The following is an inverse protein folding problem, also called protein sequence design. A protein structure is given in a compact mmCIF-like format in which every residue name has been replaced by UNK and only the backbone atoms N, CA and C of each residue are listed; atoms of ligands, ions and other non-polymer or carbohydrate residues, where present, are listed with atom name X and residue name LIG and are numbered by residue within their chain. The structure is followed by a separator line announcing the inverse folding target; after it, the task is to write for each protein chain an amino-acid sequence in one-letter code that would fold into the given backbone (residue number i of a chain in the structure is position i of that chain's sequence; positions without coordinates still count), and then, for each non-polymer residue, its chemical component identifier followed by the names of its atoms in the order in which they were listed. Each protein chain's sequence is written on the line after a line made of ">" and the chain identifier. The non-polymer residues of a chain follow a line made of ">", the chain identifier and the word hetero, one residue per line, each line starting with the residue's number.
data_IF_089570756057
#
_entry.id   IF_089570756057
#
_cell.length_a   1.000
_cell.length_b   1.000
_cell.length_c   1.000
_cell.angle_alpha   90.00
_cell.angle_beta   90.00
_cell.angle_gamma   90.00
#
_symmetry.space_group_name_H-M   'P 1'
#
loop_
_entity.id
_entity.type
_entity.pdbx_description
1 polymer ?
#
# COMPACT_ATOMS: atom_id res chain seq x y z
N UNK A 1 -21.64 4.15 -17.46
CA UNK A 1 -22.10 3.97 -16.26
C UNK A 1 -20.97 3.19 -15.45
N UNK A 2 -20.15 2.36 -15.53
CA UNK A 2 -19.25 1.99 -14.33
C UNK A 2 -18.04 2.70 -14.04
N UNK A 3 -17.70 3.72 -15.17
CA UNK A 3 -16.02 4.47 -14.91
C UNK A 3 -16.56 5.56 -14.00
N UNK A 4 -18.30 6.25 -13.71
CA UNK A 4 -18.39 7.50 -12.76
C UNK A 4 -18.55 6.88 -11.29
N UNK A 5 -18.62 5.76 -11.31
CA UNK A 5 -19.11 4.55 -10.03
C UNK A 5 -17.69 4.34 -9.42
N UNK A 6 -16.59 4.05 -9.98
CA UNK A 6 -15.38 3.97 -9.40
C UNK A 6 -14.36 5.52 -9.05
N UNK A 7 -14.63 6.48 -10.09
CA UNK A 7 -14.55 7.34 -9.73
C UNK A 7 -14.86 8.04 -8.22
N UNK A 8 -16.68 7.95 -8.35
CA UNK A 8 -16.85 8.48 -6.97
C UNK A 8 -16.33 7.79 -5.62
N UNK A 9 -16.42 6.29 -5.65
CA UNK A 9 -16.03 5.60 -4.72
C UNK A 9 -14.33 5.62 -4.22
N UNK A 10 -13.75 6.12 -5.38
CA UNK A 10 -12.26 6.80 -5.46
C UNK A 10 -12.09 8.18 -4.30
N UNK A 11 -13.22 8.99 -4.24
CA UNK A 11 -13.24 9.95 -3.57
C UNK A 11 -13.62 9.92 -2.02
N UNK A 12 -14.61 8.87 -2.32
CA UNK A 12 -15.47 8.47 -0.75
C UNK A 12 -13.79 7.61 0.35
N UNK A 13 -12.98 7.14 -0.66
CA UNK A 13 -12.03 6.17 0.21
C UNK A 13 -10.73 7.60 0.36
N UNK A 14 -10.60 8.28 0.16
CA UNK A 14 -9.60 9.44 -0.64
C UNK A 14 -8.81 9.64 1.07
N UNK A 15 -9.93 9.72 2.24
CA UNK A 15 -9.15 10.11 3.14
C UNK A 15 -8.58 9.19 3.95
N UNK A 16 -9.14 7.93 3.35
CA UNK A 16 -8.82 6.60 4.38
C UNK A 16 -6.95 6.45 3.93
N UNK A 17 -7.53 6.48 2.40
CA UNK A 17 -6.19 5.90 1.65
C UNK A 17 -4.86 7.30 2.09
N UNK A 18 -5.30 8.47 2.37
CA UNK A 18 -3.95 9.72 2.64
C UNK A 18 -3.87 9.27 3.81
N UNK A 19 -4.65 8.63 5.17
CA UNK A 19 -4.20 8.33 6.54
C UNK A 19 -3.36 7.00 6.49
N UNK A 20 -3.82 6.19 5.34
CA UNK A 20 -2.58 5.01 5.14
C UNK A 20 -1.18 4.86 4.77
N UNK A 21 -1.67 5.79 3.84
CA UNK A 21 -0.01 6.32 3.01
C UNK A 21 0.82 7.18 4.72
N UNK A 22 0.05 7.96 5.07
CA UNK A 22 0.92 8.55 5.90
C UNK A 22 1.32 7.89 7.15
N UNK A 23 0.57 6.87 7.24
CA UNK A 23 0.99 5.63 8.59
C UNK A 23 2.17 4.84 8.11
N UNK A 24 1.88 4.15 6.77
CA UNK A 24 3.72 3.72 5.88
C UNK A 24 4.54 4.75 5.75
N UNK A 25 4.29 5.96 5.82
CA UNK A 25 5.46 7.31 5.62
C UNK A 25 6.33 7.34 7.02
N UNK A 26 5.29 7.01 7.85
CA UNK A 26 6.56 7.17 9.35
C UNK A 26 6.87 6.01 9.37
N UNK A 27 6.79 5.00 9.08
CA UNK A 27 7.50 3.67 9.83
C UNK A 27 7.79 2.96 8.13
N UNK A 28 9.19 4.10 7.44
CA UNK A 28 9.48 3.28 6.23
C UNK A 28 10.58 2.03 6.40
N UNK A 29 10.33 1.09 6.05
CA UNK A 29 11.19 -0.16 5.58
C UNK A 29 11.94 -0.43 4.01
N UNK A 30 13.22 -1.15 4.37
CA UNK A 30 14.10 -1.17 3.66
C UNK A 30 13.65 -2.55 2.43
N UNK A 31 14.32 -2.61 1.17
CA UNK A 31 14.13 -3.32 0.61
C UNK A 31 14.03 -5.06 1.14
N UNK A 32 13.00 -5.82 1.15
CA UNK A 32 12.87 -7.09 1.82
C UNK A 32 12.91 -7.38 3.29
N UNK A 33 12.43 -6.24 4.05
CA UNK A 33 12.16 -5.92 5.33
C UNK A 33 10.94 -5.37 6.13
N UNK A 34 10.16 -5.38 4.55
CA UNK A 34 8.51 -4.62 4.49
C UNK A 34 7.81 -5.61 5.34
N UNK A 35 8.41 -5.76 6.31
CA UNK A 35 7.25 -6.96 7.69
C UNK A 35 6.48 -5.86 8.11
N UNK A 36 5.98 -4.66 8.71
CA UNK A 36 5.17 -3.95 9.19
C UNK A 36 4.10 -3.25 7.93
N UNK A 37 5.00 -3.29 6.93
CA UNK A 37 4.05 -2.45 5.67
C UNK A 37 3.39 -3.80 5.09
N UNK A 38 3.74 -4.79 4.98
CA UNK A 38 3.20 -5.98 4.52
C UNK A 38 2.19 -6.50 5.50
N UNK A 39 2.33 -6.57 6.38
CA UNK A 39 0.96 -7.01 7.64
C UNK A 39 -0.35 -5.57 7.65
N UNK A 40 0.51 -4.75 7.38
CA UNK A 40 -0.60 -3.23 7.11
C UNK A 40 -1.53 -3.84 5.57
N UNK A 41 -0.73 -4.18 4.81
CA UNK A 41 -1.82 -4.62 3.36
C UNK A 41 -2.80 -5.71 3.91
N UNK A 42 -1.93 -6.43 4.90
CA UNK A 42 -2.66 -8.54 4.79
C UNK A 42 -4.36 -7.75 5.32
N UNK A 43 -4.08 -7.15 6.55
CA UNK A 43 -5.19 -6.52 7.83
C UNK A 43 -5.91 -5.66 6.86
N UNK A 44 -5.72 -4.71 5.46
CA UNK A 44 -6.41 -3.75 4.58
C UNK A 44 -7.38 -5.05 3.93
N UNK A 45 -6.51 -6.27 3.58
CA UNK A 45 -7.46 -6.84 2.49
C UNK A 45 -8.31 -7.76 3.03
N UNK A 46 -7.79 -8.54 4.51
CA UNK A 46 -8.71 -9.26 5.59
C UNK A 46 -10.08 -8.44 5.72
N UNK A 47 -9.92 -6.80 6.18
CA UNK A 47 -11.15 -6.06 6.24
C UNK A 47 -12.05 -5.95 4.92
N UNK A 48 -11.59 -6.27 3.72
CA UNK A 48 -12.25 -6.21 2.60
C UNK A 48 -12.40 -7.66 1.98
N UNK A 49 -12.59 -8.35 2.78
CA UNK A 49 -12.70 -9.97 2.98
C UNK A 49 -11.82 -10.39 1.25
N UNK A 50 -10.26 -9.95 1.11
CA UNK A 50 -10.00 -10.59 0.17
C UNK A 50 -9.10 -12.05 -0.10
N UNK A 51 -8.98 -12.66 -0.14
CA UNK A 51 -8.37 -13.59 0.15
C UNK A 51 -6.78 -13.47 -0.20
N UNK A 52 -6.19 -13.77 0.77
CA UNK A 52 -4.41 -13.14 0.19
C UNK A 52 -3.92 -14.08 0.78
N UNK A 53 -2.10 -13.72 0.15
CA UNK A 53 -0.78 -14.77 0.97
C UNK A 53 0.15 -14.04 0.88
N UNK A 54 1.55 -14.32 1.03
CA UNK A 54 2.28 -13.88 1.28
C UNK A 54 3.48 -14.72 0.19
N UNK A 55 4.31 -14.12 -0.33
CA UNK A 55 4.92 -14.40 -1.47
C UNK A 55 6.79 -13.85 -1.25
N UNK A 56 7.44 -14.82 -1.54
CA UNK A 56 9.01 -14.14 -2.04
C UNK A 56 9.61 -13.47 -0.16
N UNK A 57 9.08 -13.57 0.90
CA UNK A 57 9.17 -12.86 2.04
C UNK A 57 8.06 -11.80 2.56
N UNK A 58 8.14 -10.70 2.05
CA UNK A 58 7.25 -9.27 2.33
C UNK A 58 6.51 -9.27 1.10
N UNK A 59 6.54 -9.51 0.06
CA UNK A 59 5.42 -9.80 -1.01
C UNK A 59 3.99 -10.23 -0.73
N UNK A 60 2.83 -9.02 -1.32
CA UNK A 60 1.70 -9.96 -0.79
C UNK A 60 1.01 -9.92 -2.18
N UNK A 61 0.18 -11.05 -2.41
CA UNK A 61 -0.40 -11.06 -3.73
C UNK A 61 -2.06 -11.47 -2.51
N UNK A 62 -3.25 -10.45 -3.28
CA UNK A 62 -4.15 -10.92 -3.03
C UNK A 62 -5.28 -10.93 -4.34
N UNK A 63 -5.93 -11.58 -4.28
CA UNK A 63 -6.99 -12.52 -5.35
C UNK A 63 -8.38 -12.15 -5.09
N UNK A 64 -8.99 -11.36 -6.24
CA UNK A 64 -10.19 -11.18 -6.54
C UNK A 64 -11.13 -11.92 -7.66
N UNK A 65 -11.76 -12.82 -7.16
CA UNK A 65 -12.47 -13.53 -8.08
C UNK A 65 -14.19 -13.10 -8.62
N UNK A 66 -13.95 -12.82 -9.95
CA UNK A 66 -15.28 -12.62 -10.66
C UNK A 66 -16.15 -13.64 -10.37
N UNK A 67 -17.56 -12.75 -10.93
CA UNK A 67 -18.60 -14.22 -10.54
C UNK A 67 -18.58 -14.30 -12.02
N UNK A 68 -18.46 -14.56 -13.21
CA UNK A 68 -18.22 -14.94 -14.57
C UNK A 68 -16.47 -15.44 -14.94
N UNK A 69 -16.80 -16.05 -15.79
CA UNK A 69 -15.06 -17.02 -16.39
C UNK A 69 -14.89 -15.53 -17.40
N UNK A 70 -14.14 -15.25 -17.39
CA UNK A 70 -13.35 -13.94 -18.12
C UNK A 70 -11.70 -13.60 -18.41
N UNK A 71 -11.42 -12.81 -18.46
CA UNK A 71 -9.82 -12.06 -18.40
C UNK A 71 -9.67 -11.77 -17.18
N UNK A 72 -8.28 -12.04 -17.27
CA UNK A 72 -7.51 -11.77 -16.00
C UNK A 72 -6.67 -10.38 -16.18
N UNK A 73 -6.56 -9.20 -14.95
CA UNK A 73 -5.92 -8.46 -15.24
C UNK A 73 -5.21 -8.12 -13.73
N UNK A 74 -3.51 -8.09 -13.58
CA UNK A 74 -3.36 -7.62 -12.50
C UNK A 74 -2.88 -6.29 -12.18
N UNK A 75 -2.81 -5.66 -10.98
CA UNK A 75 -2.00 -4.55 -10.47
C UNK A 75 -1.08 -4.76 -9.41
N UNK A 76 -0.39 -3.85 -9.37
CA UNK A 76 1.03 -4.01 -8.94
C UNK A 76 1.58 -2.86 -8.29
N UNK A 77 1.56 -2.59 -7.04
CA UNK A 77 2.35 -1.52 -6.22
C UNK A 77 3.82 -2.08 -5.67
N UNK A 78 4.74 -1.31 -5.54
CA UNK A 78 5.96 -1.42 -4.49
C UNK A 78 5.59 -1.12 -3.34
N UNK A 79 6.35 -1.19 -2.36
CA UNK A 79 6.27 -1.06 -0.96
C UNK A 79 7.22 -0.95 -0.01
N UNK A 80 8.54 -0.79 -0.75
CA UNK A 80 10.05 -0.45 -0.32
C UNK A 80 10.19 1.18 -0.04
N UNK A 81 11.34 1.25 1.24
CA UNK A 81 11.50 2.38 1.53
C UNK A 81 13.40 3.11 0.96
N UNK A 82 13.65 3.80 0.89
CA UNK A 82 14.99 3.95 0.71
C UNK A 82 16.21 4.66 1.58
N UNK A 83 17.62 3.89 1.83
CA UNK A 83 18.18 4.52 2.93
C UNK A 83 18.61 5.85 2.88
N UNK A 84 17.63 7.03 3.26
CA UNK A 84 17.73 8.36 3.33
C UNK A 84 17.48 9.10 4.47
N UNK A 85 17.63 9.97 4.55
CA UNK A 85 17.37 10.74 6.08
C UNK A 85 16.41 11.85 5.78
N UNK A 86 15.15 11.79 5.99
CA UNK A 86 14.22 12.51 5.66
C UNK A 86 14.77 14.37 6.17
N UNK A 87 14.02 14.90 5.32
CA UNK A 87 13.91 16.69 5.43
C UNK A 87 13.12 17.30 4.80
N UNK A 88 12.07 16.68 4.62
CA UNK A 88 10.79 17.45 4.44
C UNK A 88 10.12 18.11 5.70
N UNK A 89 10.73 18.04 6.93
CA UNK A 89 9.78 18.67 8.10
C UNK A 89 7.86 18.26 7.98
N UNK A 90 7.43 17.64 7.78
CA UNK A 90 6.20 17.22 6.83
C UNK A 90 5.71 16.62 8.77
N UNK A 91 4.38 16.91 8.84
CA UNK A 91 3.68 16.29 10.03
C UNK A 91 3.87 14.32 9.88
N UNK A 92 3.88 14.28 9.04
CA UNK A 92 3.86 12.46 9.17
C UNK A 92 5.45 12.30 8.48
N UNK A 93 6.31 12.90 8.31
CA UNK A 93 8.07 12.50 8.09
C UNK A 93 8.39 11.14 8.79
N UNK A 94 8.97 10.45 8.18
CA UNK A 94 9.47 9.31 8.89
C UNK A 94 10.04 9.33 10.57
N UNK A 95 9.78 8.77 11.19
CA UNK A 95 10.07 8.13 12.99
C UNK A 95 10.90 7.34 13.35
N UNK A 96 11.54 6.68 11.36
CA UNK A 96 12.56 5.88 11.63
C UNK A 96 14.20 6.41 10.59
N UNK A 97 15.32 7.06 11.69
CA UNK A 97 16.36 7.59 11.34
C UNK A 97 16.99 7.15 10.17
N UNK A 98 17.31 7.25 9.29
CA UNK A 98 17.96 7.41 8.01
C UNK A 98 17.16 6.17 6.90
N UNK A 99 15.62 6.13 7.25
CA UNK A 99 15.09 5.57 6.24
C UNK A 99 14.02 6.52 6.01
N UNK A 100 13.40 6.52 4.74
CA UNK A 100 12.62 7.39 3.77
C UNK A 100 11.80 6.71 2.70
N UNK A 101 10.26 7.01 2.72
CA UNK A 101 9.93 6.65 1.07
C UNK A 101 10.21 8.07 0.58
N UNK A 102 11.24 7.83 -0.26
CA UNK A 102 11.94 8.85 -0.87
C UNK A 102 11.59 8.85 -2.42
N UNK A 103 10.89 7.99 -3.18
CA UNK A 103 10.08 7.65 -4.52
C UNK A 103 8.80 7.83 -4.12
N UNK A 104 8.19 7.70 -3.26
CA UNK A 104 6.64 7.25 -3.30
C UNK A 104 5.82 6.19 -3.46
N UNK A 105 6.61 4.89 -2.87
CA UNK A 105 5.74 3.85 -2.89
C UNK A 105 4.75 3.86 -1.43
N UNK A 106 4.64 4.92 -1.25
CA UNK A 106 3.99 4.62 0.00
C UNK A 106 2.86 4.98 -0.88
N UNK A 107 2.65 5.73 -1.77
CA UNK A 107 1.06 6.25 -2.38
C UNK A 107 1.16 5.59 -3.44
N UNK A 108 1.73 4.54 -3.98
CA UNK A 108 1.32 3.60 -5.42
C UNK A 108 -0.18 2.78 -5.33
#
# INVERSE_FOLDING_TARGET
>A
MTKIRVGRIATEIAERAIALRRQVHRFPELGFEEERTAQLVERELDTLGIEHRRVAGTGVVGRIAGGQPGKVAALRADMDALPVTERSGESFSSEVPGKMHACGHDAH
#
